data_IF_417715380412
#
_entry.id   IF_417715380412
#
_cell.length_a   1.000
_cell.length_b   1.000
_cell.length_c   1.000
_cell.angle_alpha   90.00
_cell.angle_beta   90.00
_cell.angle_gamma   90.00
#
_symmetry.space_group_name_H-M   'P 1'
#
loop_
_entity.id
_entity.type
_entity.pdbx_description
1 polymer ?
#
# COMPACT_ATOMS: atom_id res chain seq x y z
N UNK A 1 8.49 20.34 -5.81
CA UNK A 1 8.78 19.10 -6.48
C UNK A 1 8.07 18.91 -7.76
N UNK A 2 9.04 17.34 -8.20
CA UNK A 2 8.14 17.27 -10.06
C UNK A 2 8.49 15.83 -9.60
N UNK A 3 6.48 15.45 -10.12
CA UNK A 3 5.70 13.90 -9.62
C UNK A 3 5.49 13.70 -10.70
N UNK A 4 5.46 12.23 -10.84
CA UNK A 4 5.20 11.28 -12.02
C UNK A 4 4.53 9.98 -11.65
N UNK A 5 3.58 9.37 -12.05
CA UNK A 5 2.77 8.62 -11.82
C UNK A 5 2.17 7.50 -12.98
N UNK A 6 2.30 6.56 -12.69
CA UNK A 6 2.06 5.50 -14.23
C UNK A 6 1.43 4.06 -13.40
N UNK A 7 0.44 3.71 -14.22
CA UNK A 7 0.01 1.74 -13.71
C UNK A 7 -0.43 1.44 -15.17
N UNK A 8 0.00 -0.05 -15.18
CA UNK A 8 -0.48 -0.60 -16.34
C UNK A 8 -0.69 -2.06 -16.31
N UNK A 9 -1.66 -2.62 -16.97
CA UNK A 9 -2.01 -3.93 -17.30
C UNK A 9 -1.03 -4.73 -17.12
N UNK A 10 -0.36 -4.56 -18.14
CA UNK A 10 0.61 -5.40 -18.54
C UNK A 10 0.34 -6.26 -19.54
N UNK A 11 1.40 -7.55 -20.28
CA UNK A 11 1.32 -8.15 -21.41
C UNK A 11 0.56 -9.96 -20.99
N UNK A 12 -0.02 -9.69 -19.58
CA UNK A 12 -0.46 -11.27 -19.27
C UNK A 12 -1.38 -11.17 -18.58
N UNK A 13 -2.12 -10.24 -17.76
CA UNK A 13 -2.87 -9.66 -17.15
C UNK A 13 -4.48 -9.25 -17.73
N UNK A 14 -5.38 -9.65 -17.83
CA UNK A 14 -6.80 -8.64 -18.82
C UNK A 14 -6.55 -7.74 -17.88
N UNK A 15 -6.89 -7.43 -16.08
CA UNK A 15 -6.95 -6.01 -15.63
C UNK A 15 -6.25 -6.12 -14.54
N UNK A 16 -6.07 -4.66 -14.58
CA UNK A 16 -4.85 -4.15 -14.15
C UNK A 16 -5.77 -3.92 -12.31
N UNK A 17 -4.88 -4.46 -11.27
CA UNK A 17 -5.41 -4.51 -10.19
C UNK A 17 -4.81 -3.34 -8.93
N UNK A 18 -3.84 -2.82 -9.82
CA UNK A 18 -2.97 -1.72 -9.07
C UNK A 18 -4.06 -0.13 -9.26
N UNK A 19 -3.51 0.59 -8.06
CA UNK A 19 -4.29 2.03 -8.42
C UNK A 19 -2.92 2.65 -7.63
N UNK A 20 -3.29 3.91 -8.51
CA UNK A 20 -2.17 4.84 -7.97
C UNK A 20 -2.98 6.16 -7.42
N UNK A 21 -2.61 6.93 -6.80
CA UNK A 21 -2.61 8.49 -6.83
C UNK A 21 -1.92 9.01 -6.50
N UNK A 22 -1.40 10.46 -6.69
CA UNK A 22 -0.16 11.50 -6.50
C UNK A 22 -0.70 12.66 -6.39
N UNK A 23 -0.74 13.72 -5.79
CA UNK A 23 -0.72 14.63 -5.88
C UNK A 23 0.55 15.64 -5.03
N UNK A 24 1.02 16.39 -5.76
CA UNK A 24 2.16 17.76 -5.20
C UNK A 24 1.25 18.96 -4.72
N UNK A 25 -0.21 18.94 -4.85
CA UNK A 25 -1.19 20.37 -4.20
C UNK A 25 -1.13 19.59 -2.83
N UNK A 26 -1.56 20.85 -1.70
CA UNK A 26 -2.05 19.92 -0.71
C UNK A 26 -3.53 19.43 -0.22
N UNK A 27 -3.67 18.49 0.39
CA UNK A 27 -4.59 17.68 0.65
C UNK A 27 -4.60 17.36 2.24
N UNK A 28 -6.66 18.18 2.76
CA UNK A 28 -6.22 18.46 4.04
C UNK A 28 -4.85 19.21 4.91
N UNK A 29 -4.44 18.55 5.81
CA UNK A 29 -3.28 19.16 6.71
C UNK A 29 -1.35 18.70 5.65
N UNK A 30 -1.59 17.88 4.78
CA UNK A 30 -0.38 17.27 4.13
C UNK A 30 -0.30 18.10 2.55
N UNK A 31 0.82 18.39 3.07
CA UNK A 31 1.33 19.24 1.39
C UNK A 31 1.03 18.59 0.13
N UNK A 32 1.90 17.86 0.11
CA UNK A 32 0.96 15.98 -0.70
C UNK A 32 1.18 14.79 -0.27
N UNK A 33 0.94 13.61 -0.94
CA UNK A 33 0.39 12.60 -0.99
C UNK A 33 0.51 11.76 -2.15
N UNK A 34 1.41 11.08 -2.26
CA UNK A 34 1.50 9.71 -2.69
C UNK A 34 0.75 8.32 -2.22
N UNK A 35 0.36 7.68 -3.27
CA UNK A 35 -0.38 6.30 -2.59
C UNK A 35 0.05 5.05 -4.02
N UNK A 36 0.31 4.15 -3.58
CA UNK A 36 0.26 3.00 -4.41
C UNK A 36 -0.19 1.95 -3.71
N UNK A 37 -1.09 1.04 -4.49
CA UNK A 37 -1.87 0.23 -3.96
C UNK A 37 -1.84 -1.06 -4.67
N UNK A 38 -1.44 -2.29 -4.38
CA UNK A 38 -2.03 -3.73 -5.23
C UNK A 38 -3.17 -4.28 -5.07
N UNK A 39 -3.71 -4.40 -5.71
CA UNK A 39 -5.59 -5.11 -5.11
C UNK A 39 -5.05 -6.60 -5.89
N UNK A 40 -5.46 -7.48 -4.22
CA UNK A 40 -5.81 -8.98 -4.30
C UNK A 40 -7.24 -9.08 -4.21
N UNK A 41 -7.57 -10.45 -4.50
CA UNK A 41 -8.83 -10.78 -4.77
C UNK A 41 -9.34 -11.28 -6.29
N UNK A 42 -9.96 -12.71 -5.82
CA UNK A 42 -10.43 -13.18 -7.27
C UNK A 42 -11.03 -12.04 -8.15
N UNK A 43 -11.21 -12.21 -9.71
CA UNK A 43 -11.40 -11.99 -11.11
C UNK A 43 -11.31 -9.98 -10.63
N UNK A 44 -12.30 -9.19 -10.09
CA UNK A 44 -12.48 -7.46 -10.29
C UNK A 44 -12.38 -7.29 -8.52
N UNK A 45 -12.17 -8.20 -7.55
CA UNK A 45 -12.66 -7.39 -6.37
C UNK A 45 -10.77 -7.13 -6.16
N UNK A 46 -9.69 -7.98 -6.58
CA UNK A 46 -8.82 -6.83 -6.35
C UNK A 46 -8.37 -5.05 -6.79
N UNK A 47 -9.08 -5.57 -7.98
CA UNK A 47 -8.70 -3.60 -8.56
C UNK A 47 -9.84 -2.62 -7.45
N UNK A 48 -11.42 -3.32 -7.26
CA UNK A 48 -12.27 -2.84 -6.28
C UNK A 48 -11.38 -2.34 -5.20
N UNK A 49 -10.66 -3.66 -4.66
CA UNK A 49 -9.99 -3.04 -3.35
C UNK A 49 -8.58 -2.04 -3.38
N UNK A 50 -7.90 -2.03 -3.58
CA UNK A 50 -7.11 -0.97 -4.16
C UNK A 50 -7.06 0.45 -4.41
N UNK A 51 -8.08 0.50 -5.23
CA UNK A 51 -9.06 1.74 -5.40
C UNK A 51 -9.82 2.23 -4.70
N UNK A 52 -11.02 1.00 -3.71
CA UNK A 52 -11.54 2.07 -2.22
C UNK A 52 -10.81 2.13 -1.50
N UNK A 53 -9.69 1.37 -1.44
CA UNK A 53 -8.91 1.62 -0.12
C UNK A 53 -8.01 3.22 -0.55
N UNK A 54 -7.03 3.53 -1.62
CA UNK A 54 -6.66 4.64 -1.53
C UNK A 54 -7.81 5.86 -1.64
N UNK A 55 -8.96 6.01 -2.11
CA UNK A 55 -10.55 6.40 -2.22
C UNK A 55 -10.61 6.82 -0.86
N UNK A 56 -10.75 6.15 -0.05
CA UNK A 56 -10.89 6.18 1.65
C UNK A 56 -9.79 6.91 2.00
N UNK A 57 -8.69 5.98 2.02
CA UNK A 57 -7.56 7.48 2.56
C UNK A 57 -7.44 8.58 1.88
N UNK A 58 -7.54 8.88 0.64
CA UNK A 58 -7.51 10.33 0.38
C UNK A 58 -8.73 11.55 1.26
N UNK A 59 -10.05 10.60 0.99
CA UNK A 59 -11.35 11.71 1.59
C UNK A 59 -11.12 11.11 3.06
N UNK A 60 -10.39 10.53 3.59
CA UNK A 60 -9.69 10.90 5.35
C UNK A 60 -8.55 11.81 5.43
N UNK A 61 -7.76 11.94 4.85
CA UNK A 61 -7.18 12.94 4.73
C UNK A 61 -7.28 14.10 4.59
N UNK A 62 -8.08 14.14 3.25
CA UNK A 62 -8.80 15.78 2.39
C UNK A 62 -9.55 15.88 4.03
N UNK A 63 -9.81 15.70 5.03
CA UNK A 63 -10.72 15.78 6.10
C UNK A 63 -9.70 15.77 7.32
N UNK A 64 -9.14 15.27 6.99
CA UNK A 64 -8.46 15.34 8.69
C UNK A 64 -7.96 16.85 8.98
N UNK A 65 -7.91 16.96 10.93
CA UNK A 65 -7.59 18.13 11.41
C UNK A 65 -6.74 17.99 11.99
N UNK A 66 -5.65 17.08 11.99
CA UNK A 66 -4.36 16.25 12.71
C UNK A 66 -3.45 17.27 12.23
N UNK A 67 -2.30 17.55 13.18
CA UNK A 67 -1.07 18.12 12.71
C UNK A 67 0.04 17.12 12.39
N UNK A 68 0.23 15.62 12.88
CA UNK A 68 1.50 14.69 12.88
C UNK A 68 0.98 14.05 11.79
N UNK A 69 1.93 13.64 11.06
CA UNK A 69 1.57 12.87 9.30
C UNK A 69 1.34 11.49 9.91
N UNK A 70 2.14 11.08 10.73
CA UNK A 70 2.14 9.54 10.80
C UNK A 70 0.54 9.47 11.66
N UNK A 71 0.22 10.04 12.47
CA UNK A 71 -1.21 10.03 12.71
C UNK A 71 -2.28 10.21 11.91
N UNK A 72 -2.21 10.84 10.98
CA UNK A 72 -2.65 11.24 10.25
C UNK A 72 -3.04 9.71 9.10
N UNK A 73 -1.94 9.79 8.75
CA UNK A 73 -1.74 8.57 7.67
C UNK A 73 -2.17 6.84 8.27
N UNK A 74 -1.77 7.19 9.69
CA UNK A 74 -1.94 5.58 10.58
C UNK A 74 -4.19 6.05 10.89
N UNK A 75 -4.43 6.90 10.90
CA UNK A 75 -6.25 7.18 10.97
C UNK A 75 -6.55 6.99 9.71
N UNK A 76 -6.17 7.41 8.42
CA UNK A 76 -6.47 7.12 7.54
C UNK A 76 -6.64 5.54 6.65
N UNK A 77 -5.53 4.95 7.02
CA UNK A 77 -5.74 3.75 6.60
C UNK A 77 -6.35 2.54 8.03
N UNK A 78 -6.61 2.81 8.42
CA UNK A 78 -7.24 1.84 9.94
C UNK A 78 -8.37 2.49 9.25
N UNK A 79 -9.46 3.49 9.24
CA UNK A 79 -10.45 3.86 8.29
C UNK A 79 -11.28 3.43 7.49
N UNK A 80 -10.05 3.34 6.48
CA UNK A 80 -9.74 2.49 4.96
C UNK A 80 -9.79 0.93 4.88
N UNK A 81 -9.09 0.24 5.88
CA UNK A 81 -9.08 -1.13 6.63
C UNK A 81 -10.45 -1.30 6.77
N UNK A 82 -11.34 -1.10 7.98
CA UNK A 82 -12.33 -0.95 8.13
C UNK A 82 -13.67 -0.94 7.40
N UNK A 83 -13.68 -0.41 6.59
CA UNK A 83 -14.30 0.20 5.46
C UNK A 83 -14.34 -0.61 4.32
N UNK A 84 -13.29 -1.20 3.94
CA UNK A 84 -13.01 -2.08 3.27
C UNK A 84 -13.90 -3.96 3.54
N UNK A 85 -13.31 -4.15 4.83
CA UNK A 85 -13.78 -5.51 5.65
C UNK A 85 -15.27 -5.33 5.45
N UNK A 86 -15.71 -3.68 6.00
CA UNK A 86 -17.55 -4.27 5.64
C UNK A 86 -18.18 -4.21 4.64
N UNK A 87 -17.31 -3.78 3.34
CA UNK A 87 -18.03 -3.72 2.10
C UNK A 87 -17.60 -5.42 1.55
N UNK A 88 -16.49 -5.41 2.20
CA UNK A 88 -16.48 -7.37 1.74
C UNK A 88 -17.14 -8.41 2.37
N UNK A 89 -17.68 -7.80 3.37
CA UNK A 89 -19.04 -8.76 4.13
C UNK A 89 -20.48 -8.86 3.45
N UNK A 90 -20.60 -7.44 2.96
CA UNK A 90 -21.40 -7.23 2.20
C UNK A 90 -22.33 -8.36 1.34
N UNK A 91 -20.86 -8.29 0.32
CA UNK A 91 -20.76 -8.90 -0.92
C UNK A 91 -20.00 -9.77 -1.56
N UNK A 92 -20.83 -11.15 -1.01
CA UNK A 92 -19.99 -12.38 -1.54
C UNK A 92 -18.89 -12.53 -3.20
N UNK A 93 -19.17 -11.61 -4.16
CA UNK A 93 -18.01 -11.50 -4.85
C UNK A 93 -17.43 -10.66 -4.20
N UNK A 94 -17.02 -9.53 -3.32
CA UNK A 94 -15.99 -9.39 -2.88
C UNK A 94 -14.98 -9.74 -1.30
N UNK A 95 -15.88 -11.19 -1.26
CA UNK A 95 -15.20 -12.09 -0.46
C UNK A 95 -13.98 -11.99 -0.36
N UNK A 96 -13.10 -11.63 0.53
CA UNK A 96 -11.33 -12.01 0.88
C UNK A 96 -10.47 -10.91 -0.45
N UNK A 97 -11.25 -10.00 -0.85
CA UNK A 97 -10.45 -9.08 -0.78
C UNK A 97 -9.74 -8.13 -0.24
N UNK A 98 -9.03 -7.85 -0.46
CA UNK A 98 -7.79 -6.88 0.05
C UNK A 98 -6.94 -6.05 -1.06
N UNK A 99 -5.70 -5.35 -0.23
CA UNK A 99 -4.90 -4.35 -1.33
C UNK A 99 -3.40 -4.46 -0.35
N UNK A 100 -2.22 -4.12 -1.08
CA UNK A 100 -1.02 -3.81 -0.21
C UNK A 100 -1.60 -2.37 -0.56
N UNK A 101 -0.34 -1.73 0.51
CA UNK A 101 -0.49 0.03 0.55
C UNK A 101 0.86 0.60 0.86
N UNK A 102 1.69 1.42 -0.02
CA UNK A 102 2.46 2.53 0.33
C UNK A 102 1.63 4.07 0.14
N UNK A 103 1.86 4.31 1.20
CA UNK A 103 1.41 5.84 1.15
C UNK A 103 2.96 6.46 1.56
N UNK A 104 2.93 7.64 0.84
CA UNK A 104 3.63 8.75 1.75
C UNK A 104 3.62 10.36 1.55
N UNK A 105 4.19 11.60 2.30
CA UNK A 105 4.38 12.59 2.00
C UNK A 105 5.43 12.81 2.52
N UNK A 106 5.85 13.96 1.72
CA UNK A 106 7.39 14.63 2.20
C UNK A 106 6.89 16.18 2.67
N UNK A 107 7.29 16.41 3.72
CA UNK A 107 6.96 17.98 4.61
C UNK A 107 8.36 18.13 5.60
N UNK A 108 9.15 19.66 4.79
CA UNK A 108 10.16 20.24 5.13
C UNK A 108 11.27 19.50 5.17
N UNK A 109 11.40 18.34 3.66
CA UNK A 109 12.79 17.86 3.42
C UNK A 109 12.21 16.21 4.00
N UNK A 110 11.62 15.95 4.85
CA UNK A 110 11.35 14.39 5.66
C UNK A 110 9.99 13.68 5.00
N UNK A 111 10.40 12.85 4.84
CA UNK A 111 9.88 11.30 4.33
C UNK A 111 9.02 10.77 4.99
N UNK A 112 7.46 10.76 5.17
CA UNK A 112 7.18 10.12 6.23
C UNK A 112 6.16 9.19 5.37
N UNK A 113 6.50 7.65 5.78
CA UNK A 113 5.94 6.74 5.09
C UNK A 113 5.28 5.71 5.57
N UNK A 114 4.24 5.40 5.29
CA UNK A 114 3.42 4.10 5.82
C UNK A 114 3.38 2.79 4.61
N UNK A 115 3.40 1.64 5.38
CA UNK A 115 3.56 0.72 4.47
C UNK A 115 2.69 -0.57 5.01
N UNK A 116 1.88 -1.35 4.46
CA UNK A 116 0.74 -2.31 4.62
C UNK A 116 1.31 -3.67 2.89
N UNK A 117 2.08 -4.40 3.33
CA UNK A 117 2.28 -5.65 2.55
C UNK A 117 3.18 -5.39 1.67
N UNK A 118 3.59 -5.89 0.41
CA UNK A 118 5.47 -6.09 -0.16
C UNK A 118 5.41 -5.26 -0.95
N UNK A 119 4.37 -4.28 -1.26
CA UNK A 119 4.73 -2.89 -1.91
C UNK A 119 5.68 -2.37 -1.59
N UNK A 120 7.02 -1.81 -2.44
CA UNK A 120 8.15 -1.10 -1.72
C UNK A 120 8.17 0.24 -2.20
N UNK A 121 8.79 1.15 -1.37
CA UNK A 121 9.31 2.51 -1.44
C UNK A 121 10.72 2.30 -1.41
N UNK A 122 11.50 2.93 -2.51
CA UNK A 122 12.97 3.23 -2.43
C UNK A 122 13.37 4.36 -2.70
N UNK A 123 13.94 4.81 -1.61
CA UNK A 123 15.22 6.11 -2.23
C UNK A 123 16.34 5.95 -3.27
N UNK A 124 16.41 6.58 -4.43
CA UNK A 124 17.80 6.69 -5.01
C UNK A 124 18.43 7.98 -4.50
N UNK A 125 19.69 8.07 -4.49
CA UNK A 125 20.42 9.01 -4.27
C UNK A 125 22.09 8.96 -4.90
N UNK A 126 23.07 9.97 -4.76
CA UNK A 126 24.43 9.88 -5.36
C UNK A 126 25.05 8.11 -4.63
N UNK A 127 24.84 7.71 -3.52
CA UNK A 127 25.86 6.43 -2.91
C UNK A 127 24.45 5.45 -3.27
N UNK A 128 23.42 5.42 -4.33
CA UNK A 128 22.99 4.45 -5.49
C UNK A 128 21.04 4.37 -4.09
N UNK A 129 20.53 3.01 -4.69
CA UNK A 129 19.48 2.38 -4.13
C UNK A 129 18.88 2.12 -2.90
N UNK A 130 18.24 2.71 -2.26
CA UNK A 130 17.96 1.91 -1.13
C UNK A 130 16.25 1.94 -0.63
N UNK A 131 16.37 0.51 -0.58
CA UNK A 131 14.52 0.23 -0.03
C UNK A 131 14.38 0.81 1.76
N UNK A 132 13.16 1.56 1.46
CA UNK A 132 12.54 2.63 2.82
C UNK A 132 11.91 1.20 3.33
N UNK A 133 10.59 0.49 2.79
CA UNK A 133 9.56 -0.05 3.43
C UNK A 133 9.89 -1.19 3.14
N UNK A 134 9.61 -2.09 4.52
CA UNK A 134 9.57 -3.53 4.94
C UNK A 134 8.53 -4.34 4.48
N UNK A 135 8.57 -5.20 3.56
CA UNK A 135 8.12 -6.35 2.95
C UNK A 135 7.05 -6.89 4.07
N UNK A 136 6.00 -6.96 4.18
CA UNK A 136 5.15 -8.06 5.17
C UNK A 136 4.74 -9.85 4.15
N UNK A 137 5.96 -9.66 3.85
CA UNK A 137 5.56 -11.06 3.12
C UNK A 137 6.25 -12.44 4.13
N UNK A 138 5.98 -13.32 4.15
CA UNK A 138 6.57 -15.04 4.85
C UNK A 138 7.84 -15.41 4.75
N UNK A 139 8.37 -14.92 3.23
CA UNK A 139 10.02 -15.36 3.20
C UNK A 139 10.89 -14.12 3.00
N UNK A 140 10.02 -12.87 3.65
CA UNK A 140 10.67 -11.58 3.94
C UNK A 140 11.13 -11.96 5.69
N UNK A 141 10.26 -12.52 6.21
CA UNK A 141 9.93 -12.99 7.44
C UNK A 141 11.44 -14.03 8.07
N UNK A 142 11.29 -14.71 6.78
CA UNK A 142 12.07 -16.36 7.16
C UNK A 142 13.34 -15.86 6.57
N UNK A 143 13.88 -14.38 5.98
CA UNK A 143 15.37 -14.34 5.50
C UNK A 143 15.46 -13.30 6.97
N UNK A 144 14.68 -12.32 7.96
CA UNK A 144 15.05 -11.85 8.69
C UNK A 144 15.59 -12.65 10.20
N UNK A 145 14.64 -13.56 10.29
CA UNK A 145 15.12 -14.91 11.35
C UNK A 145 16.65 -15.85 10.92
N UNK A 146 16.53 -16.03 9.91
CA UNK A 146 18.10 -16.79 9.31
C UNK A 146 17.63 -18.01 8.17
N UNK A 147 15.94 -18.35 8.85
CA UNK A 147 16.08 -19.41 8.05
C UNK A 147 15.90 -19.85 6.18
N UNK A 148 16.01 -18.50 5.72
CA UNK A 148 16.49 -18.46 4.36
C UNK A 148 17.15 -17.44 3.89
N UNK A 149 17.85 -17.85 3.06
CA UNK A 149 18.95 -17.05 2.38
C UNK A 149 18.59 -15.92 1.42
N UNK A 150 18.57 -14.31 1.59
CA UNK A 150 18.08 -13.34 0.37
C UNK A 150 17.81 -13.74 -1.05
N UNK A 151 18.83 -15.03 -1.49
CA UNK A 151 19.08 -14.76 -2.65
C UNK A 151 17.72 -16.23 -3.00
N UNK A 152 18.01 -17.50 -2.07
CA UNK A 152 16.81 -18.18 -2.34
C UNK A 152 15.30 -18.10 -1.94
N UNK A 153 15.36 -17.01 -1.09
CA UNK A 153 13.82 -16.35 -0.98
C UNK A 153 13.26 -15.89 -2.07
N UNK A 154 14.22 -15.40 -4.02
CA UNK A 154 13.59 -15.05 -4.71
C UNK A 154 13.06 -16.01 -5.70
N UNK A 155 13.71 -17.03 -4.92
CA UNK A 155 12.87 -18.63 -5.77
C UNK A 155 12.09 -18.99 -4.98
N UNK A 156 12.00 -19.18 -4.01
CA UNK A 156 11.10 -19.73 -2.52
C UNK A 156 9.26 -20.18 -3.52
N UNK A 157 8.69 -21.17 -3.02
CA UNK A 157 7.69 -21.73 -3.55
C UNK A 157 6.67 -20.82 -2.96
N UNK A 158 6.67 -20.60 -1.52
CA UNK A 158 5.70 -19.43 -0.83
C UNK A 158 6.21 -17.83 -0.88
N UNK A 159 7.04 -16.99 -1.84
CA UNK A 159 7.60 -16.15 -2.46
C UNK A 159 6.36 -14.91 -2.24
N UNK A 160 5.44 -15.26 -2.72
CA UNK A 160 4.22 -14.50 -3.18
C UNK A 160 2.87 -14.62 -1.93
N UNK A 161 3.37 -14.74 -0.81
CA UNK A 161 2.63 -14.87 0.52
C UNK A 161 2.47 -13.53 1.14
N UNK A 162 1.38 -12.86 1.24
CA UNK A 162 1.76 -11.77 2.47
C UNK A 162 1.33 -12.02 3.47
N UNK A 163 1.69 -11.35 4.55
CA UNK A 163 1.75 -11.62 6.08
C UNK A 163 0.44 -10.44 6.64
N UNK A 164 0.48 -9.01 6.11
CA UNK A 164 -0.13 -8.17 6.18
C UNK A 164 -0.96 -7.81 4.83
N UNK A 165 -2.22 -7.20 4.78
CA UNK A 165 -2.94 -6.34 3.85
C UNK A 165 -4.00 -5.42 4.19
N UNK A 166 -4.48 -4.78 3.19
CA UNK A 166 -5.53 -3.67 3.75
C UNK A 166 -7.03 -4.59 3.67
N UNK A 167 -7.64 -4.56 4.39
CA UNK A 167 -8.68 -5.61 4.03
C UNK A 167 -8.57 -6.83 4.86
N UNK A 168 -7.40 -7.80 5.05
CA UNK A 168 -7.22 -8.80 5.76
C UNK A 168 -7.26 -9.46 7.14
N UNK A 169 -7.24 -8.30 7.72
CA UNK A 169 -7.68 -8.24 9.40
C UNK A 169 -8.31 -7.08 9.69
N UNK A 170 -8.56 -7.21 11.48
CA UNK A 170 -9.13 -6.10 11.67
C UNK A 170 -7.93 -4.86 12.29
N UNK A 171 -7.04 -5.53 12.58
CA UNK A 171 -5.45 -4.55 12.69
C UNK A 171 -4.76 -4.71 11.29
N UNK A 172 -4.13 -3.36 11.10
CA UNK A 172 -3.43 -3.46 10.38
C UNK A 172 -2.16 -1.95 10.23
#
# INVERSE_FOLDING_TARGET
>A
MKTFSITDVGMVRQVNQDYVYTTDNPIGPLPNLFVVADGMGGHKAGDYASRYTTQRIVASVSRSSGEEPVTILKEAITTANRLLITEAAEDEAKKGMGTTLVAATIIDGRLYVANVGDSRLYIIGTDGIRQITRDHSLVAEMVRIGEVGAKEAREHPDKNIITRAVGAGEEV
#
